data_IF_519351969896
#
_entry.id   IF_519351969896
#
_cell.length_a   1.000
_cell.length_b   1.000
_cell.length_c   1.000
_cell.angle_alpha   90.00
_cell.angle_beta   90.00
_cell.angle_gamma   90.00
#
_symmetry.space_group_name_H-M   'P 1'
#
loop_
_entity.id
_entity.type
_entity.pdbx_description
1 polymer ?
#
# COMPACT_ATOMS: atom_id res chain seq x y z
N UNK A 1 -22.10 7.84 -2.26
CA UNK A 1 -21.76 6.92 -2.73
C UNK A 1 -22.30 5.93 -4.41
N UNK A 2 -21.56 5.88 -5.01
CA UNK A 2 -21.70 5.13 -6.05
C UNK A 2 -21.87 3.87 -5.72
N UNK A 3 -23.33 2.83 -5.67
CA UNK A 3 -24.14 1.80 -5.23
C UNK A 3 -23.14 0.63 -5.94
N UNK A 4 -22.37 1.13 -6.99
CA UNK A 4 -21.35 0.00 -8.01
C UNK A 4 -20.25 -0.27 -6.95
N UNK A 5 -19.65 0.06 -6.03
CA UNK A 5 -18.36 0.25 -5.10
C UNK A 5 -19.20 -1.07 -4.22
N UNK A 6 -20.04 -0.15 -3.26
CA UNK A 6 -20.54 -0.93 -2.37
C UNK A 6 -20.75 -2.82 -3.00
N UNK A 7 -21.21 -2.98 -4.06
CA UNK A 7 -22.33 -3.77 -4.88
C UNK A 7 -20.82 -4.81 -5.01
N UNK A 8 -19.50 -4.21 -5.55
CA UNK A 8 -18.33 -4.94 -5.95
C UNK A 8 -17.50 -5.36 -4.65
N UNK A 9 -17.79 -4.57 -3.43
CA UNK A 9 -17.13 -4.95 -1.91
C UNK A 9 -18.11 -6.10 -1.71
N UNK A 10 -19.35 -5.91 -1.46
CA UNK A 10 -20.16 -6.80 -1.27
C UNK A 10 -20.09 -8.30 -2.10
N UNK A 11 -20.08 -8.46 -3.15
CA UNK A 11 -19.49 -9.24 -3.97
C UNK A 11 -18.51 -10.37 -3.56
N UNK A 12 -17.05 -9.35 -3.55
CA UNK A 12 -15.76 -9.68 -3.25
C UNK A 12 -15.94 -10.26 -1.81
N UNK A 13 -16.86 -9.96 -0.93
CA UNK A 13 -17.23 -10.54 0.67
C UNK A 13 -17.96 -11.68 0.44
N UNK A 14 -18.64 -11.77 -0.53
CA UNK A 14 -19.63 -13.27 -0.85
C UNK A 14 -18.83 -14.29 -1.32
N UNK A 15 -18.15 -13.97 -2.32
CA UNK A 15 -17.38 -15.18 -2.59
C UNK A 15 -15.78 -15.19 -2.32
N UNK A 16 -15.96 -14.83 -1.33
CA UNK A 16 -14.49 -14.80 -0.20
C UNK A 16 -13.20 -14.35 -1.31
N UNK A 17 -13.04 -13.48 -2.33
CA UNK A 17 -12.34 -13.15 -3.14
C UNK A 17 -11.27 -12.62 -2.89
N UNK A 18 -10.03 -12.49 -3.11
CA UNK A 18 -8.77 -11.84 -3.35
C UNK A 18 -8.93 -10.37 -2.60
N UNK A 19 -9.77 -9.65 -2.93
CA UNK A 19 -10.26 -8.24 -3.09
C UNK A 19 -11.23 -8.45 -1.60
N UNK A 20 -12.10 -9.27 -0.89
CA UNK A 20 -12.73 -8.97 0.37
C UNK A 20 -11.85 -8.03 1.33
N UNK A 21 -13.22 -7.89 1.85
CA UNK A 21 -13.06 -6.17 3.05
C UNK A 21 -12.08 -7.36 4.44
N UNK A 22 -11.87 -6.86 5.55
CA UNK A 22 -11.54 -7.49 6.82
C UNK A 22 -12.39 -6.53 7.74
N UNK A 23 -12.50 -7.67 9.05
CA UNK A 23 -12.75 -7.18 9.99
C UNK A 23 -11.81 -7.05 11.34
N UNK A 24 -12.47 -6.30 12.04
CA UNK A 24 -11.53 -5.40 13.61
C UNK A 24 -12.64 -5.27 14.75
N UNK A 25 -12.07 -5.67 15.68
CA UNK A 25 -13.23 -5.83 17.06
C UNK A 25 -12.22 -4.49 17.57
N UNK A 26 -13.08 -3.63 18.03
CA UNK A 26 -13.06 -2.62 18.88
C UNK A 26 -12.78 -3.40 20.48
N UNK A 27 -11.34 -3.33 21.14
CA UNK A 27 -11.60 -3.86 22.34
C UNK A 27 -12.32 -3.90 23.37
N UNK A 28 -13.03 -3.03 23.56
CA UNK A 28 -13.77 -2.45 24.60
C UNK A 28 -14.82 -2.80 24.58
N UNK A 29 -15.82 -2.34 23.99
CA UNK A 29 -16.96 -2.19 23.14
C UNK A 29 -17.00 -4.20 22.85
N UNK A 30 -16.23 -4.64 22.06
CA UNK A 30 -16.49 -5.55 21.36
C UNK A 30 -17.57 -5.40 20.07
N UNK A 31 -17.66 -4.36 19.63
CA UNK A 31 -18.14 -3.69 18.37
C UNK A 31 -17.11 -3.99 17.47
N UNK A 32 -17.07 -4.81 16.01
CA UNK A 32 -16.52 -4.77 14.80
C UNK A 32 -17.26 -4.21 13.93
N UNK A 33 -15.90 -3.54 13.32
CA UNK A 33 -15.74 -2.16 12.24
C UNK A 33 -15.31 -3.25 10.89
N UNK A 34 -16.39 -2.82 9.84
CA UNK A 34 -15.22 -2.91 8.20
C UNK A 34 -14.72 -2.01 7.84
N UNK A 35 -13.14 -3.04 7.14
CA UNK A 35 -12.22 -1.97 6.42
C UNK A 35 -12.36 -2.33 5.02
N UNK A 36 -12.70 -1.64 4.88
CA UNK A 36 -12.92 -2.03 3.09
C UNK A 36 -11.69 -2.04 2.43
N UNK A 37 -11.87 -2.91 1.53
CA UNK A 37 -10.05 -2.84 0.44
C UNK A 37 -9.78 -1.68 -0.49
N UNK A 38 -8.86 -1.37 0.07
CA UNK A 38 -8.46 -0.09 -0.96
C UNK A 38 -8.30 -0.03 -2.26
N UNK A 39 -8.83 -1.03 -3.16
CA UNK A 39 -9.41 -0.71 -4.29
C UNK A 39 -11.13 -0.70 -5.07
N UNK A 40 -11.52 -0.30 -3.81
CA UNK A 40 -13.01 0.05 -3.60
C UNK A 40 -13.06 1.20 -2.92
N UNK A 41 -11.89 1.74 -2.70
CA UNK A 41 -12.06 3.66 -2.23
C UNK A 41 -12.96 4.24 -2.73
N UNK A 42 -13.63 5.21 -2.49
CA UNK A 42 -14.18 6.06 -2.91
C UNK A 42 -13.88 6.78 -3.42
N UNK A 43 -14.19 8.24 -4.58
CA UNK A 43 -12.66 9.48 -5.13
C UNK A 43 -12.58 10.00 -3.77
N UNK A 44 -13.28 10.28 -2.59
CA UNK A 44 -13.25 11.28 -1.65
C UNK A 44 -11.78 10.60 -0.80
N UNK A 45 -11.85 9.23 -0.67
CA UNK A 45 -11.02 8.15 0.50
C UNK A 45 -9.86 8.59 -0.45
N UNK A 46 -10.07 7.91 -2.15
CA UNK A 46 -8.60 7.67 -2.92
C UNK A 46 -8.16 9.38 -2.58
N UNK A 47 -8.81 10.07 -3.17
CA UNK A 47 -7.79 11.54 -3.23
C UNK A 47 -7.42 11.56 -1.34
N UNK A 48 -7.99 11.41 -0.74
CA UNK A 48 -7.57 11.88 0.87
C UNK A 48 -6.26 10.71 0.92
N UNK A 49 -6.01 9.66 0.66
CA UNK A 49 -5.11 8.59 1.02
C UNK A 49 -4.19 8.86 -0.30
N UNK A 50 -4.27 9.90 -0.98
CA UNK A 50 -2.79 9.76 -1.99
C UNK A 50 -2.29 11.12 -1.47
N UNK A 51 -2.78 12.39 -0.89
CA UNK A 51 -2.51 13.30 -0.47
C UNK A 51 -1.85 13.39 0.96
N UNK A 52 -2.37 11.85 1.81
CA UNK A 52 -1.68 11.62 3.05
C UNK A 52 -0.23 11.03 2.55
N UNK A 53 -0.58 10.21 1.54
CA UNK A 53 0.70 9.63 1.04
C UNK A 53 2.18 10.21 0.72
N UNK A 54 1.40 11.40 -0.22
CA UNK A 54 1.96 12.49 -0.70
C UNK A 54 3.07 13.41 0.42
N UNK A 55 2.16 13.84 1.53
CA UNK A 55 2.69 14.67 2.55
C UNK A 55 3.49 13.86 3.38
N UNK A 56 3.65 12.27 3.20
CA UNK A 56 4.52 11.76 4.52
C UNK A 56 5.52 11.48 3.30
N UNK A 57 5.27 11.50 2.41
CA UNK A 57 6.83 11.52 1.41
C UNK A 57 7.45 12.82 1.51
N UNK A 58 7.03 13.94 1.87
CA UNK A 58 7.64 14.93 2.42
C UNK A 58 8.10 15.24 3.97
N UNK A 59 8.15 14.49 4.69
CA UNK A 59 8.07 14.33 6.00
C UNK A 59 9.60 14.49 5.89
N UNK A 60 10.26 14.90 6.93
CA UNK A 60 11.69 14.73 7.14
C UNK A 60 12.46 13.63 7.51
N UNK A 61 13.64 13.58 6.66
CA UNK A 61 14.71 12.18 6.54
C UNK A 61 15.72 12.72 7.25
N UNK A 62 16.57 11.38 7.44
CA UNK A 62 18.00 11.64 8.00
C UNK A 62 18.68 12.53 6.67
N UNK A 63 19.95 12.20 6.32
CA UNK A 63 20.83 13.21 5.18
C UNK A 63 21.09 12.04 4.89
N UNK A 64 20.96 11.81 3.20
CA UNK A 64 21.61 11.17 2.47
C UNK A 64 23.74 10.67 2.60
N UNK A 65 23.22 9.68 2.09
CA UNK A 65 25.11 8.75 2.70
C UNK A 65 25.47 8.52 1.40
N UNK A 66 26.53 8.93 0.92
CA UNK A 66 27.29 8.51 -0.18
C UNK A 66 28.08 7.54 0.31
N UNK A 67 27.84 6.55 -0.63
CA UNK A 67 28.38 5.11 -0.42
C UNK A 67 29.47 5.24 -1.43
N UNK A 68 30.62 5.19 -1.35
CA UNK A 68 31.79 4.35 -2.26
C UNK A 68 31.69 3.44 -3.18
N UNK A 69 32.63 3.35 -4.30
CA UNK A 69 32.89 1.96 -4.96
C UNK A 69 33.36 1.48 -3.95
N UNK A 70 32.73 -0.59 -4.00
CA UNK A 70 33.08 -1.54 -3.25
C UNK A 70 33.95 -2.41 -4.24
N UNK A 71 34.87 -3.14 -4.33
CA UNK A 71 34.61 -4.36 -4.70
C UNK A 71 35.22 -5.16 -3.64
N UNK A 72 34.30 -6.50 -3.94
CA UNK A 72 34.16 -7.46 -2.50
C UNK A 72 34.58 -8.73 -3.21
N UNK A 73 35.49 -9.30 -2.74
CA UNK A 73 35.95 -11.14 -3.14
C UNK A 73 35.34 -12.16 -2.16
N UNK A 74 34.28 -12.72 -2.62
CA UNK A 74 33.66 -14.11 -1.59
C UNK A 74 33.79 -14.96 -2.50
N UNK A 75 33.80 -16.05 -1.35
CA UNK A 75 33.86 -17.41 -2.04
C UNK A 75 32.54 -17.92 -2.01
N UNK A 76 32.33 -18.66 -3.12
CA UNK A 76 31.07 -19.32 -3.54
C UNK A 76 31.37 -20.66 -2.40
N UNK A 77 30.05 -21.29 -2.20
CA UNK A 77 30.00 -22.86 -1.71
C UNK A 77 31.08 -23.76 -2.28
N UNK A 78 31.51 -23.67 -3.32
CA UNK A 78 31.86 -24.60 -4.39
C UNK A 78 33.14 -24.04 -4.67
N UNK A 79 33.57 -23.22 -3.88
CA UNK A 79 35.04 -22.66 -3.64
C UNK A 79 35.83 -21.86 -4.69
N UNK A 80 34.73 -21.06 -5.25
CA UNK A 80 35.15 -20.14 -7.07
C UNK A 80 35.17 -18.69 -6.02
N UNK A 81 36.37 -18.14 -6.38
CA UNK A 81 35.91 -16.55 -5.95
C UNK A 81 35.44 -15.08 -7.25
N UNK A 82 33.78 -15.20 -6.48
CA UNK A 82 33.36 -14.38 -7.03
C UNK A 82 33.70 -12.96 -6.59
N UNK A 83 33.90 -11.92 -7.56
CA UNK A 83 34.36 -10.60 -6.89
C UNK A 83 32.89 -9.57 -7.77
N UNK A 84 32.55 -9.40 -6.52
CA UNK A 84 31.29 -8.24 -6.72
C UNK A 84 31.63 -6.91 -7.03
N UNK A 85 31.02 -6.40 -7.99
CA UNK A 85 31.13 -4.94 -8.18
C UNK A 85 30.05 -3.90 -7.39
N UNK A 86 30.00 -3.39 -6.43
CA UNK A 86 29.46 -2.14 -6.23
C UNK A 86 29.63 -0.81 -6.49
N UNK A 87 29.24 -0.18 -7.58
CA UNK A 87 29.17 1.34 -7.90
C UNK A 87 28.94 2.15 -6.81
N UNK A 88 30.00 3.24 -6.82
CA UNK A 88 29.19 4.81 -6.44
C UNK A 88 27.75 4.78 -6.28
N UNK A 89 27.25 4.87 -5.30
CA UNK A 89 25.85 5.65 -5.58
C UNK A 89 25.33 5.91 -3.88
N UNK A 90 24.48 7.17 -4.23
CA UNK A 90 23.65 7.44 -2.68
C UNK A 90 22.60 7.04 -2.49
N UNK A 91 22.74 6.63 -1.41
CA UNK A 91 21.59 5.77 -0.33
C UNK A 91 20.91 7.01 0.39
N UNK A 92 19.68 7.28 -0.31
CA UNK A 92 18.65 7.91 0.62
C UNK A 92 18.55 7.90 1.79
N UNK A 93 18.77 8.77 2.49
CA UNK A 93 18.25 8.83 3.98
C UNK A 93 16.73 8.12 4.75
N UNK A 94 16.97 7.70 5.42
CA UNK A 94 15.25 7.17 6.33
C UNK A 94 14.74 8.45 6.39
N UNK A 95 13.14 8.54 6.57
CA UNK A 95 12.33 8.99 7.57
C UNK A 95 13.23 9.16 8.93
N UNK A 96 12.61 10.26 9.74
CA UNK A 96 12.83 10.20 11.01
C UNK A 96 11.84 9.85 11.76
N UNK A 97 12.13 9.34 12.90
CA UNK A 97 10.86 8.06 13.66
C UNK A 97 10.94 9.06 15.05
N UNK A 98 9.46 9.58 15.14
CA UNK A 98 8.34 9.31 14.86
C UNK A 98 8.18 10.44 13.45
N UNK A 99 7.56 10.27 12.56
CA UNK A 99 7.67 11.32 11.55
C UNK A 99 7.25 12.48 11.80
N UNK A 100 7.84 13.85 11.43
CA UNK A 100 7.88 15.21 11.56
C UNK A 100 8.04 16.11 10.19
N UNK A 101 7.85 17.31 10.11
CA UNK A 101 7.52 17.93 9.41
C UNK A 101 8.65 19.21 10.03
N UNK A 102 9.55 19.85 9.51
CA UNK A 102 9.89 20.85 9.31
C UNK A 102 9.25 22.01 8.52
N UNK A 103 9.00 23.28 9.09
CA UNK A 103 8.80 24.65 8.15
C UNK A 103 9.73 25.18 7.96
N UNK A 104 8.88 26.28 6.64
CA UNK A 104 10.22 26.96 6.02
C UNK A 104 10.69 27.96 7.31
N UNK A 105 10.28 28.54 8.30
CA UNK A 105 10.85 28.62 9.32
C UNK A 105 12.18 28.04 10.05
N UNK A 106 11.70 26.98 9.84
CA UNK A 106 13.09 25.54 10.38
C UNK A 106 12.29 25.08 11.98
N UNK A 107 11.05 25.41 12.21
CA UNK A 107 10.02 25.05 12.75
C UNK A 107 10.22 23.70 12.80
N UNK A 108 10.31 22.43 13.32
CA UNK A 108 10.26 21.55 13.47
C UNK A 108 8.99 20.47 14.26
N UNK A 109 7.93 20.21 13.87
CA UNK A 109 6.59 19.63 14.52
C UNK A 109 6.52 18.36 14.22
N UNK A 110 5.67 17.48 15.14
CA UNK A 110 5.71 15.90 14.63
C UNK A 110 4.12 16.31 13.67
N UNK A 111 4.15 15.22 12.68
CA UNK A 111 3.17 14.66 12.00
C UNK A 111 1.72 14.10 13.50
N UNK A 112 0.99 15.11 13.04
CA UNK A 112 -0.46 14.80 14.17
C UNK A 112 -1.84 15.36 13.38
N UNK A 113 -2.86 14.57 13.85
CA UNK A 113 -2.33 12.95 14.26
C UNK A 113 -1.95 12.44 13.66
N UNK A 114 -0.89 11.11 14.36
CA UNK A 114 -0.14 9.95 13.63
C UNK A 114 -0.36 9.09 12.28
N UNK A 115 0.28 9.28 11.60
CA UNK A 115 0.15 8.53 10.12
C UNK A 115 -1.65 7.29 10.45
N UNK A 116 -1.10 6.76 11.24
CA UNK A 116 -2.91 5.58 11.21
C UNK A 116 -3.64 6.08 11.77
N UNK A 117 -3.28 6.78 12.19
CA UNK A 117 -4.69 7.72 12.89
C UNK A 117 -5.57 8.45 11.74
N UNK A 118 -4.70 8.97 10.83
CA UNK A 118 -4.99 9.70 9.46
C UNK A 118 -5.44 8.62 8.68
N UNK A 119 -4.69 7.45 8.81
CA UNK A 119 -5.30 6.39 7.77
C UNK A 119 -6.66 5.85 8.34
N UNK A 120 -7.14 5.70 9.74
CA UNK A 120 -7.96 5.15 9.86
C UNK A 120 -9.69 6.07 9.66
N UNK A 121 -8.91 7.27 10.49
CA UNK A 121 -10.10 8.29 9.69
C UNK A 121 -10.41 8.72 8.10
N UNK A 122 -9.74 8.21 7.44
CA UNK A 122 -9.84 8.18 6.19
C UNK A 122 -10.64 7.02 5.34
N UNK A 123 -10.43 5.35 6.09
CA UNK A 123 -11.34 4.33 5.97
C UNK A 123 -12.30 4.30 6.74
N UNK A 124 -12.60 4.80 8.14
CA UNK A 124 -14.20 4.41 8.69
C UNK A 124 -14.46 5.60 7.87
N UNK A 125 -14.15 6.85 7.87
CA UNK A 125 -14.61 8.14 7.98
C UNK A 125 -14.97 8.71 9.31
N UNK A 126 -15.27 9.93 9.87
CA UNK A 126 -15.06 10.31 11.27
C UNK A 126 -15.80 9.94 12.35
N UNK A 127 -17.46 10.03 12.08
CA UNK A 127 -18.16 8.99 12.79
C UNK A 127 -18.01 8.00 13.09
N UNK A 128 -17.42 6.68 12.25
CA UNK A 128 -17.39 5.73 12.55
C UNK A 128 -15.96 5.19 13.48
N UNK A 129 -14.73 6.48 12.99
CA UNK A 129 -13.67 6.25 13.46
C UNK A 129 -13.48 6.98 15.02
N UNK A 130 -14.79 7.90 15.16
CA UNK A 130 -14.71 8.30 16.70
C UNK A 130 -15.61 6.96 17.16
N UNK A 131 -16.58 6.52 17.07
CA UNK A 131 -16.95 5.19 17.47
C UNK A 131 -15.70 3.89 17.99
N UNK A 132 -15.24 3.78 17.08
CA UNK A 132 -14.52 2.46 16.81
C UNK A 132 -12.81 3.69 18.00
N UNK A 133 -12.50 4.36 18.10
CA UNK A 133 -11.77 4.82 19.00
C UNK A 133 -12.21 4.84 20.26
N UNK A 134 -13.36 5.17 20.81
CA UNK A 134 -14.07 4.82 22.10
C UNK A 134 -14.37 3.67 22.75
N UNK A 135 -14.62 2.73 21.31
CA UNK A 135 -14.18 1.40 21.53
C UNK A 135 -12.94 0.45 22.00
N UNK A 136 -12.23 1.37 21.98
CA UNK A 136 -10.52 0.80 22.28
C UNK A 136 -9.96 0.35 20.74
N UNK A 137 -10.55 0.96 19.40
CA UNK A 137 -9.61 0.13 18.34
C UNK A 137 -8.75 1.01 18.21
N UNK A 138 -7.76 -0.19 17.57
CA UNK A 138 -6.46 0.54 17.31
C UNK A 138 -5.82 0.90 16.03
N UNK A 139 -5.98 2.14 15.70
CA UNK A 139 -5.46 2.85 14.50
C UNK A 139 -4.34 1.60 14.14
N UNK A 140 -3.65 1.69 14.51
CA UNK A 140 -1.81 0.79 14.20
C UNK A 140 -2.32 -0.93 13.34
N UNK A 141 -3.27 -1.56 14.27
CA UNK A 141 -3.99 -2.46 13.90
C UNK A 141 -4.44 -2.44 12.67
N UNK A 142 -5.66 -1.67 12.32
CA UNK A 142 -6.59 -1.25 11.03
C UNK A 142 -5.39 -1.24 10.24
N UNK A 143 -4.61 -0.28 10.24
CA UNK A 143 -3.59 -0.41 9.45
C UNK A 143 -2.67 -1.04 8.86
N UNK A 144 -2.06 -1.67 9.64
CA UNK A 144 -1.66 -3.01 9.22
C UNK A 144 -2.81 -3.98 8.49
N UNK A 145 -3.91 -4.40 9.06
CA UNK A 145 -5.24 -4.87 8.16
C UNK A 145 -5.56 -4.36 6.77
N UNK A 146 -5.31 -3.15 6.56
CA UNK A 146 -5.74 -2.39 5.67
C UNK A 146 -4.47 -2.41 4.37
N UNK A 147 -3.12 -2.87 4.90
CA UNK A 147 -1.64 -3.17 4.24
C UNK A 147 -1.94 -4.79 3.98
N UNK A 148 -2.35 -5.43 4.32
CA UNK A 148 -2.39 -7.41 3.96
C UNK A 148 -3.64 -6.87 3.03
N UNK A 149 -4.46 -5.75 3.07
CA UNK A 149 -5.90 -5.88 1.86
C UNK A 149 -5.12 -5.85 0.17
N UNK A 150 -4.23 -4.48 0.54
CA UNK A 150 -3.06 -4.35 -0.46
C UNK A 150 -2.45 -5.78 -1.24
N UNK A 151 -2.03 -6.34 -0.10
CA UNK A 151 -0.76 -7.42 -0.22
C UNK A 151 -1.76 -8.39 -1.33
N UNK A 152 -2.43 -9.18 -0.68
CA UNK A 152 -3.22 -9.79 -1.58
C UNK A 152 -3.91 -9.75 -2.65
N UNK A 153 -4.39 -8.27 -3.15
CA UNK A 153 -4.02 -7.73 -4.81
C UNK A 153 -3.12 -8.22 -5.78
N UNK A 154 -1.88 -7.56 -4.70
CA UNK A 154 -0.49 -7.64 -5.41
C UNK A 154 0.05 -8.95 -6.10
N UNK A 155 -0.17 -9.92 -4.65
CA UNK A 155 0.12 -11.30 -5.34
C UNK A 155 -0.84 -11.96 -6.18
N UNK A 156 -1.61 -11.30 -5.81
CA UNK A 156 -2.86 -11.97 -7.12
C UNK A 156 -2.01 -11.40 -8.89
N UNK A 157 -2.37 -10.43 -8.70
CA UNK A 157 -1.50 -9.19 -9.81
C UNK A 157 -0.45 -10.35 -10.58
N UNK A 158 0.49 -10.45 -9.20
CA UNK A 158 1.95 -11.32 -9.56
C UNK A 158 1.69 -12.17 -9.95
N UNK A 159 1.08 -13.53 -9.44
CA UNK A 159 0.75 -14.77 -9.80
C UNK A 159 -0.28 -15.00 -10.99
N UNK A 160 -0.85 -13.97 -11.81
CA UNK A 160 -1.57 -13.80 -12.96
C UNK A 160 -1.07 -14.30 -14.53
N UNK A 161 -0.74 -14.73 -15.00
CA UNK A 161 0.29 -15.82 -15.80
C UNK A 161 -0.33 -15.26 -17.22
N UNK A 162 -0.70 -13.96 -17.32
CA UNK A 162 -0.85 -13.03 -18.48
C UNK A 162 0.13 -12.64 -19.48
N UNK A 163 1.44 -12.72 -19.34
CA UNK A 163 2.53 -12.60 -20.20
C UNK A 163 3.47 -13.24 -20.61
N UNK A 164 3.57 -14.49 -20.40
CA UNK A 164 4.22 -15.25 -21.09
C UNK A 164 3.84 -16.46 -22.12
N UNK A 165 3.95 -15.94 -23.74
CA UNK A 165 3.54 -16.73 -24.71
C UNK A 165 2.02 -16.05 -25.35
N UNK A 166 1.85 -15.21 -25.15
CA UNK A 166 0.76 -14.96 -26.23
C UNK A 166 1.10 -13.67 -27.85
N UNK A 167 1.68 -15.27 -28.72
CA UNK A 167 1.98 -14.85 -29.97
C UNK A 167 0.74 -14.72 -30.52
N UNK A 168 -0.15 -14.13 -30.66
CA UNK A 168 -0.92 -13.92 -31.38
C UNK A 168 -0.94 -14.45 -33.09
N UNK A 169 -0.78 -15.77 -33.36
CA UNK A 169 -1.47 -16.13 -34.50
C UNK A 169 -2.64 -16.06 -34.60
N UNK A 170 -2.61 -14.54 -35.49
CA UNK A 170 -4.13 -13.94 -35.69
C UNK A 170 -4.47 -14.79 -37.14
N UNK A 171 -5.13 -15.76 -36.90
CA UNK A 171 -5.72 -17.00 -38.12
C UNK A 171 -6.49 -15.63 -38.71
N UNK A 172 -6.62 -15.87 -40.35
CA UNK A 172 -6.74 -14.52 -41.26
C UNK A 172 -8.47 -15.02 -40.78
N UNK A 173 -9.39 -13.49 -40.44
CA UNK A 173 -10.88 -14.22 -41.00
C UNK A 173 -10.82 -14.04 -42.45
N UNK A 174 -11.29 -15.58 -42.26
CA UNK A 174 -12.10 -15.68 -44.16
C UNK A 174 -12.99 -14.23 -44.34
N UNK A 175 -12.70 -13.93 -45.53
CA UNK A 175 -13.57 -12.38 -46.49
C UNK A 175 -15.09 -13.12 -46.33
N UNK A 176 -15.78 -12.16 -45.97
CA UNK A 176 -17.38 -11.95 -46.57
C UNK A 176 -17.61 -12.62 -47.87
N UNK A 177 -18.01 -13.55 -48.07
CA UNK A 177 -18.83 -14.07 -49.88
C UNK A 177 -19.95 -12.86 -49.71
N UNK A 178 -19.87 -11.90 -50.53
CA UNK A 178 -20.79 -10.75 -51.16
C UNK A 178 -20.98 -11.85 -52.59
N UNK A 179 -22.10 -12.41 -53.05
CA UNK A 179 -23.15 -11.91 -54.06
C UNK A 179 -23.96 -13.52 -54.05
#
# INVERSE_FOLDING_TARGET
MSDSLKDAQEQADTYDGFARSATITARKTGEVFTIGNPLFFDDDQLAAYQALHHRMNQCDRWPDTEIPEQSIESTDPNGATVKTHNGAHVRRGDYIEPYQETDKDGVTRLVDPPYEVQVAKIVLGEEEYARFKAGGGSSRELTMKLQKLRERVEEREAADPKSVGGAADSAAVAAPDSK
#
